data_IF_395147839930
#
_entry.id   IF_395147839930
#
_cell.length_a   1.000
_cell.length_b   1.000
_cell.length_c   1.000
_cell.angle_alpha   90.00
_cell.angle_beta   90.00
_cell.angle_gamma   90.00
#
_symmetry.space_group_name_H-M   'P 1'
#
loop_
_entity.id
_entity.type
_entity.pdbx_description
1 polymer ?
#
# COMPACT_ATOMS: atom_id res chain seq x y z
N UNK A 1 -17.03 -10.80 -10.60
CA UNK A 1 -16.35 -10.36 -9.30
C UNK A 1 -17.70 -9.59 -8.37
N UNK A 2 -18.06 -10.64 -7.35
CA UNK A 2 -19.01 -10.05 -6.97
C UNK A 2 -19.20 -8.20 -6.46
N UNK A 3 -20.23 -7.18 -6.48
CA UNK A 3 -20.08 -5.81 -6.49
C UNK A 3 -19.88 -5.72 -4.44
N UNK A 4 -20.29 -7.07 -3.83
CA UNK A 4 -19.71 -7.03 -2.45
C UNK A 4 -18.50 -6.96 -2.44
N UNK A 5 -17.55 -7.78 -2.56
CA UNK A 5 -16.29 -8.16 -2.39
C UNK A 5 -15.70 -6.54 -2.72
N UNK A 6 -16.27 -6.02 -3.59
CA UNK A 6 -15.51 -4.91 -4.18
C UNK A 6 -15.78 -3.65 -2.96
N UNK A 7 -17.49 -3.57 -2.90
CA UNK A 7 -17.44 -2.69 -1.79
C UNK A 7 -16.96 -2.91 -0.49
N UNK A 8 -16.88 -3.93 -0.15
CA UNK A 8 -15.96 -4.58 1.10
C UNK A 8 -14.69 -3.95 1.25
N UNK A 9 -13.87 -4.28 0.50
CA UNK A 9 -12.69 -3.46 -0.10
C UNK A 9 -12.86 -1.88 -0.24
N UNK A 10 -13.40 -1.54 -0.70
CA UNK A 10 -13.56 -0.06 -0.56
C UNK A 10 -13.64 0.24 1.33
N UNK A 11 -14.82 -0.37 1.49
CA UNK A 11 -14.73 -0.16 3.04
C UNK A 11 -12.93 -0.41 3.84
N UNK A 12 -12.33 -1.62 3.69
CA UNK A 12 -11.50 -1.91 4.27
C UNK A 12 -10.29 -0.48 3.93
N UNK A 13 -10.24 -0.20 2.99
CA UNK A 13 -9.25 0.57 2.21
C UNK A 13 -9.55 2.24 2.84
N UNK A 14 -10.62 2.85 2.95
CA UNK A 14 -10.95 3.95 3.50
C UNK A 14 -10.73 3.67 4.90
N UNK A 15 -11.11 2.95 5.34
CA UNK A 15 -10.56 2.70 7.43
C UNK A 15 -9.23 2.88 6.98
N UNK A 16 -8.14 1.83 6.76
CA UNK A 16 -6.96 1.79 6.81
C UNK A 16 -6.16 3.02 6.33
N UNK A 17 -7.09 3.72 5.36
CA UNK A 17 -6.31 4.74 4.97
C UNK A 17 -6.52 6.32 5.97
N UNK A 18 -8.28 6.30 6.06
CA UNK A 18 -8.28 7.13 7.48
C UNK A 18 -7.77 7.09 8.53
N UNK A 19 -7.49 5.81 9.10
CA UNK A 19 -6.89 5.28 10.43
C UNK A 19 -5.61 5.90 9.92
N UNK A 20 -4.58 5.82 8.91
CA UNK A 20 -3.42 6.27 8.97
C UNK A 20 -3.10 7.92 8.86
N UNK A 21 -4.04 8.96 8.17
CA UNK A 21 -4.40 10.25 8.10
C UNK A 21 -4.48 10.35 9.67
N UNK A 22 -5.32 9.44 10.80
CA UNK A 22 -5.82 10.49 12.04
C UNK A 22 -4.75 10.79 12.79
N UNK A 23 -3.92 9.25 12.57
CA UNK A 23 -3.68 8.79 13.68
C UNK A 23 -1.84 8.96 13.64
N UNK A 24 -1.64 9.40 12.42
CA UNK A 24 -0.23 9.54 11.71
C UNK A 24 0.27 10.24 10.79
N UNK A 25 -0.26 11.69 11.68
CA UNK A 25 0.29 13.00 10.95
C UNK A 25 0.22 13.16 9.43
N UNK A 26 -1.29 12.80 9.42
CA UNK A 26 -1.70 13.06 7.60
C UNK A 26 -0.87 11.97 6.30
N UNK A 27 -0.12 11.19 7.05
CA UNK A 27 0.71 10.32 6.21
C UNK A 27 -0.61 9.55 5.44
N UNK A 28 -0.06 9.56 4.37
CA UNK A 28 -1.15 8.74 3.13
C UNK A 28 -0.87 7.14 2.62
N UNK A 29 -1.33 6.15 3.64
CA UNK A 29 -0.88 4.40 3.35
C UNK A 29 -1.49 4.22 1.96
N UNK A 30 -2.08 5.22 1.04
CA UNK A 30 -2.62 4.37 -0.12
C UNK A 30 -2.01 5.31 -1.42
N UNK A 31 -2.00 7.01 -0.90
CA UNK A 31 -1.09 8.00 -2.00
C UNK A 31 0.79 8.11 -2.05
N UNK A 32 0.77 7.17 -2.32
CA UNK A 32 2.25 6.94 -2.28
C UNK A 32 3.09 8.34 -3.26
N UNK A 33 2.12 8.84 -4.22
CA UNK A 33 2.66 10.04 -4.88
C UNK A 33 2.90 11.38 -4.01
N UNK A 34 2.35 11.47 -2.82
CA UNK A 34 2.33 12.46 -1.65
C UNK A 34 3.91 12.30 -1.18
N UNK A 35 4.29 11.34 -0.66
CA UNK A 35 5.20 10.41 -0.08
C UNK A 35 6.44 10.73 -0.66
N UNK A 36 6.64 10.46 -2.30
CA UNK A 36 7.24 10.54 -3.61
C UNK A 36 7.25 12.37 -3.77
N UNK A 37 6.54 12.87 -3.60
CA UNK A 37 6.67 14.32 -3.43
C UNK A 37 7.26 14.66 -2.18
N UNK A 38 7.04 14.58 -1.05
CA UNK A 38 7.85 14.93 0.16
C UNK A 38 9.19 14.23 -0.23
N UNK A 39 10.03 13.18 -0.83
CA UNK A 39 11.22 12.54 -0.62
C UNK A 39 11.83 13.97 -1.82
N UNK A 40 10.86 13.99 -2.79
CA UNK A 40 11.86 14.82 -3.76
C UNK A 40 12.02 16.54 -3.51
N UNK A 41 10.71 16.94 -2.60
CA UNK A 41 11.18 17.95 -1.61
C UNK A 41 12.63 18.05 -0.75
N UNK A 42 12.52 17.35 0.32
CA UNK A 42 13.19 16.76 0.93
C UNK A 42 15.13 17.03 0.17
N UNK A 43 14.67 16.22 -1.10
CA UNK A 43 15.68 16.60 -1.71
C UNK A 43 16.69 18.07 -2.04
N UNK A 44 15.34 18.95 -2.85
CA UNK A 44 15.83 20.14 -3.45
C UNK A 44 16.08 21.00 -2.21
N UNK A 45 16.53 20.41 -1.10
CA UNK A 45 17.09 21.54 0.10
C UNK A 45 15.86 22.07 1.51
N UNK A 46 15.19 20.95 1.37
CA UNK A 46 14.30 21.12 2.77
C UNK A 46 14.68 19.63 3.10
N UNK A 47 16.16 19.08 4.05
CA UNK A 47 16.08 18.24 4.74
C UNK A 47 15.59 17.75 5.87
N UNK A 48 14.08 16.48 5.57
CA UNK A 48 13.90 16.23 6.79
C UNK A 48 15.14 15.12 7.50
N UNK A 49 14.86 15.13 8.52
CA UNK A 49 14.81 14.05 9.62
C UNK A 49 14.57 12.66 9.13
N UNK A 50 13.46 12.43 7.98
CA UNK A 50 12.23 11.12 8.37
C UNK A 50 12.76 10.53 6.62
N UNK A 51 13.89 11.27 5.71
CA UNK A 51 13.96 11.00 4.32
C UNK A 51 13.92 9.70 4.12
N UNK A 52 15.37 9.34 4.61
CA UNK A 52 15.32 8.08 4.39
C UNK A 52 14.13 7.06 4.90
N UNK A 53 13.33 6.99 5.29
CA UNK A 53 12.35 6.59 6.31
C UNK A 53 11.52 6.64 5.42
N UNK A 54 11.15 7.70 4.55
CA UNK A 54 9.99 7.68 3.45
C UNK A 54 9.89 7.08 2.50
N UNK A 55 11.86 7.70 2.18
CA UNK A 55 12.12 6.71 0.58
C UNK A 55 11.79 5.21 1.15
N UNK A 56 12.32 4.26 2.23
CA UNK A 56 12.57 3.08 2.55
C UNK A 56 11.01 2.39 2.52
N UNK A 57 9.98 3.48 2.58
CA UNK A 57 8.34 3.41 2.61
C UNK A 57 7.54 2.82 1.10
N UNK A 58 8.02 4.22 0.50
CA UNK A 58 8.46 3.88 -1.16
C UNK A 58 8.98 2.69 -1.61
N UNK A 59 9.74 2.52 -1.77
CA UNK A 59 10.59 0.70 -2.08
C UNK A 59 9.53 -0.15 -1.37
N UNK A 60 9.29 -0.20 -0.56
CA UNK A 60 8.26 -1.36 0.48
C UNK A 60 6.88 -1.24 -0.52
N UNK A 61 6.52 -0.38 -1.29
CA UNK A 61 5.20 -0.39 -2.11
C UNK A 61 5.36 -0.52 -3.13
N UNK A 62 6.67 0.05 -3.55
CA UNK A 62 6.95 -0.91 -5.07
C UNK A 62 7.26 -2.57 -5.11
N UNK A 63 8.17 -2.43 -4.00
CA UNK A 63 7.95 -3.93 -4.31
C UNK A 63 6.85 -5.06 -3.67
N UNK A 64 5.98 -4.57 -2.82
CA UNK A 64 4.35 -5.15 -2.81
C UNK A 64 3.72 -4.87 -4.32
N UNK A 65 4.14 -4.11 -4.85
CA UNK A 65 3.26 -3.95 -6.23
C UNK A 65 3.89 -5.25 -7.19
N UNK A 66 5.24 -5.19 -7.11
CA UNK A 66 5.99 -6.15 -7.74
C UNK A 66 5.20 -7.54 -7.64
N UNK A 67 5.16 -8.07 -6.80
CA UNK A 67 5.18 -9.20 -6.22
C UNK A 67 3.46 -9.55 -6.69
N UNK A 68 2.62 -8.61 -6.86
CA UNK A 68 1.17 -8.62 -7.05
C UNK A 68 1.22 -9.21 -8.97
N UNK A 69 2.32 -8.95 -9.39
CA UNK A 69 2.64 -8.88 -10.80
C UNK A 69 3.24 -10.34 -10.55
N UNK A 70 4.17 -10.52 -10.12
CA UNK A 70 5.30 -11.71 -10.15
C UNK A 70 4.50 -12.73 -9.70
N UNK A 71 3.47 -12.98 -8.35
CA UNK A 71 3.45 -13.76 -7.64
C UNK A 71 2.14 -14.86 -8.89
N UNK A 72 1.05 -14.14 -9.43
CA UNK A 72 0.44 -14.83 -10.40
C UNK A 72 0.78 -15.78 -11.29
N UNK A 73 2.36 -15.72 -11.95
CA UNK A 73 2.94 -16.20 -12.70
C UNK A 73 3.26 -17.54 -12.31
N UNK A 74 3.50 -17.63 -11.00
CA UNK A 74 4.51 -19.04 -10.31
C UNK A 74 3.68 -19.40 -9.63
N UNK A 75 2.41 -18.63 -8.98
CA UNK A 75 1.38 -19.61 -7.95
C UNK A 75 0.17 -19.55 -8.53
N UNK A 76 -1.26 -20.59 -8.05
CA UNK A 76 -2.18 -20.04 -8.77
C UNK A 76 -3.02 -19.91 -7.68
N UNK A 77 -2.42 -18.64 -6.87
CA UNK A 77 -3.47 -17.83 -5.60
C UNK A 77 -4.31 -16.73 -6.34
N UNK A 78 -5.42 -16.98 -5.56
CA UNK A 78 -6.61 -15.86 -5.59
C UNK A 78 -6.16 -14.68 -5.26
N UNK A 79 -5.39 -13.86 -5.81
CA UNK A 79 -5.05 -12.34 -5.37
C UNK A 79 -6.51 -11.89 -4.18
N UNK A 80 -7.30 -11.51 -4.62
CA UNK A 80 -7.95 -11.17 -3.53
C UNK A 80 -8.41 -11.47 -2.11
N UNK A 81 -8.47 -12.89 -2.30
CA UNK A 81 -8.45 -13.59 -0.94
C UNK A 81 -7.10 -13.58 0.17
N UNK A 82 -5.71 -13.37 -0.70
CA UNK A 82 -4.73 -12.93 0.06
C UNK A 82 -4.32 -11.98 0.29
N UNK A 83 -5.08 -10.86 -0.65
CA UNK A 83 -4.93 -9.17 -0.20
C UNK A 83 -5.96 -9.30 1.08
N UNK A 84 -7.33 -9.65 1.03
CA UNK A 84 -8.06 -9.49 2.59
C UNK A 84 -7.00 -10.60 4.30
N UNK A 85 -6.34 -11.14 3.36
CA UNK A 85 -5.70 -11.57 4.68
C UNK A 85 -3.99 -11.36 5.24
N UNK A 86 -3.64 -10.11 4.35
CA UNK A 86 -2.56 -9.19 4.11
C UNK A 86 -3.27 -8.17 4.89
N UNK A 87 -4.21 -7.36 4.65
CA UNK A 87 -4.73 -6.12 4.61
C UNK A 87 -4.67 -6.47 6.77
N UNK A 88 -5.61 -7.66 6.77
CA UNK A 88 -6.17 -8.33 8.47
C UNK A 88 -4.76 -8.12 9.24
N UNK A 89 -3.72 -9.01 8.62
CA UNK A 89 -2.63 -9.18 9.20
C UNK A 89 -1.85 -7.88 9.29
N UNK A 90 -1.85 -6.92 8.53
CA UNK A 90 -1.28 -5.63 8.91
C UNK A 90 -2.09 -4.65 9.72
N UNK A 91 -3.29 -4.91 9.78
CA UNK A 91 -3.82 -4.47 10.67
C UNK A 91 -3.90 -4.48 12.17
N UNK A 92 -3.48 -6.04 12.26
CA UNK A 92 -3.01 -5.86 13.53
C UNK A 92 -2.05 -6.29 14.47
N UNK A 93 -0.95 -6.52 13.00
CA UNK A 93 0.58 -5.39 13.22
C UNK A 93 0.44 -4.36 13.77
N UNK A 94 -0.35 -2.98 13.05
CA UNK A 94 0.30 -1.84 13.35
C UNK A 94 -0.82 -1.59 15.00
N UNK A 95 -1.54 -2.38 15.42
CA UNK A 95 -2.50 -2.47 16.43
C UNK A 95 -1.70 -2.54 17.57
N UNK A 96 -0.87 -3.53 17.25
CA UNK A 96 0.28 -3.88 18.71
C UNK A 96 1.66 -3.39 18.57
N UNK A 97 1.61 -1.90 17.65
CA UNK A 97 3.10 -1.34 17.85
C UNK A 97 3.16 -0.51 18.46
N UNK A 98 4.37 -0.11 19.27
CA UNK A 98 4.55 0.69 20.66
C UNK A 98 3.85 2.06 19.77
N UNK A 99 3.38 3.22 21.06
CA UNK A 99 2.85 4.53 20.57
C UNK A 99 4.08 5.68 20.55
N UNK A 100 5.71 5.19 20.55
CA UNK A 100 6.66 5.96 20.39
C UNK A 100 7.14 5.45 19.49
N UNK A 101 6.89 4.70 18.66
CA UNK A 101 7.59 4.48 17.39
C UNK A 101 7.03 5.41 16.27
N UNK A 102 8.52 5.92 15.32
CA UNK A 102 8.12 6.90 14.32
C UNK A 102 7.33 6.69 13.36
N UNK A 103 6.34 7.02 13.32
CA UNK A 103 5.22 7.47 12.09
C UNK A 103 4.86 6.44 10.84
N UNK A 104 5.98 6.75 10.02
CA UNK A 104 6.55 6.37 8.73
C UNK A 104 6.78 4.64 9.14
N UNK A 105 7.44 4.37 9.98
CA UNK A 105 7.82 2.83 10.05
C UNK A 105 6.79 1.97 10.87
N UNK A 106 5.93 2.70 11.64
CA UNK A 106 4.85 2.31 11.90
C UNK A 106 3.84 1.95 10.68
N UNK A 107 3.55 2.57 9.74
CA UNK A 107 2.69 2.37 8.70
C UNK A 107 3.17 1.64 7.48
N UNK A 108 4.50 1.18 7.74
CA UNK A 108 5.10 0.05 6.67
C UNK A 108 4.44 -1.12 6.32
N UNK A 109 3.53 -1.76 7.30
CA UNK A 109 2.65 -3.10 6.89
C UNK A 109 1.56 -2.11 5.93
N UNK A 110 1.17 -1.28 6.43
CA UNK A 110 0.14 -0.62 5.53
C UNK A 110 -0.15 -0.23 4.37
N UNK A 111 0.79 0.46 3.92
CA UNK A 111 2.15 0.86 2.74
C UNK A 111 1.94 -0.48 2.27
N UNK A 112 2.57 -1.80 2.34
CA UNK A 112 2.39 -3.21 1.81
C UNK A 112 1.43 -3.88 1.32
N UNK A 113 0.31 -3.63 2.66
CA UNK A 113 -0.74 -4.08 2.39
C UNK A 113 -1.98 -3.46 1.52
N UNK A 114 -1.88 -2.32 1.52
CA UNK A 114 -2.45 -1.27 0.43
C UNK A 114 -1.91 -1.38 -0.89
N UNK A 115 -0.95 -1.44 -1.40
CA UNK A 115 -0.01 -1.68 -2.36
C UNK A 115 -0.59 -3.17 -3.27
N UNK A 116 -1.24 -4.24 -2.29
CA UNK A 116 -1.41 -5.44 -2.21
C UNK A 116 -2.68 -5.50 -2.86
N UNK A 117 -3.18 -4.78 -2.24
CA UNK A 117 -5.10 -4.50 -2.21
C UNK A 117 -5.22 -3.68 -3.28
N UNK A 118 -4.86 -2.83 -3.37
CA UNK A 118 -5.02 -1.68 -4.90
C UNK A 118 -4.87 -2.84 -6.48
N UNK A 119 -3.96 -3.61 -6.85
CA UNK A 119 -3.62 -4.41 -7.38
C UNK A 119 -4.43 -5.88 -7.34
N UNK A 120 -4.82 -6.08 -6.71
CA UNK A 120 -5.66 -7.36 -6.63
C UNK A 120 -6.90 -7.06 -6.99
N UNK A 121 -7.53 -6.07 -7.06
CA UNK A 121 -8.99 -5.81 -7.25
C UNK A 121 -8.71 -5.33 -8.64
N UNK A 122 -9.30 -5.28 -9.57
CA UNK A 122 -9.39 -5.10 -11.05
C UNK A 122 -9.98 -3.61 -11.12
N UNK A 123 -10.01 -2.85 -9.80
CA UNK A 123 -10.63 -1.02 -10.46
C UNK A 123 -8.74 -0.44 -10.47
N UNK A 124 -8.00 -0.74 -10.68
CA UNK A 124 -6.72 -0.39 -11.19
C UNK A 124 -6.55 -0.26 -12.39
N UNK A 125 -7.14 0.08 -13.27
CA UNK A 125 -7.31 0.14 -14.96
C UNK A 125 -6.01 0.01 -15.34
N UNK A 126 -4.58 0.71 -15.01
CA UNK A 126 -3.41 0.85 -15.54
C UNK A 126 -2.89 -0.72 -15.30
N UNK A 127 -2.76 -1.60 -14.47
CA UNK A 127 -2.34 -2.78 -14.63
C UNK A 127 -3.06 -3.75 -15.42
N UNK A 128 -4.24 -3.86 -15.59
CA UNK A 128 -4.76 -4.48 -16.39
C UNK A 128 -4.75 -4.34 -17.54
N UNK A 129 -4.72 -2.29 -17.89
CA UNK A 129 -4.07 -2.29 -19.35
C UNK A 129 -2.02 -2.68 -19.28
N UNK A 130 -1.15 -2.80 -18.56
CA UNK A 130 -0.42 -3.27 -19.14
C UNK A 130 -0.37 -4.96 -18.92
N UNK A 131 -1.23 -5.63 -18.53
CA UNK A 131 -1.28 -6.61 -18.63
C UNK A 131 -1.75 -7.28 -19.53
N UNK A 132 -2.48 -6.86 -20.43
CA UNK A 132 -3.29 -7.02 -21.71
C UNK A 132 -2.01 -6.54 -22.58
N UNK A 133 -1.38 -5.44 -22.46
CA UNK A 133 -0.11 -4.36 -23.42
C UNK A 133 0.80 -5.52 -23.65
N UNK A 134 1.49 -6.46 -22.34
CA UNK A 134 2.21 -7.30 -22.76
C UNK A 134 2.22 -8.74 -23.08
N UNK A 135 1.04 -9.36 -22.82
CA UNK A 135 0.45 -10.32 -22.88
C UNK A 135 -0.21 -11.00 -24.38
N UNK A 136 -1.30 -10.11 -24.99
CA UNK A 136 -1.73 -10.36 -25.79
C UNK A 136 -0.77 -10.11 -27.15
#
# INVERSE_FOLDING_TARGET
>A
MDRWIHFNMAIVGGFLGGFAILNHHELFGSAQTSNLISVFADLAGHPDANFFVRLLGVFIYMFALSLTVILPKFTRLHLPYVSLFIDAMAALIVAFLPSDLNDFIALYPLYFAMAIQWCSFKGGGWIYLLYNFFYE
#
